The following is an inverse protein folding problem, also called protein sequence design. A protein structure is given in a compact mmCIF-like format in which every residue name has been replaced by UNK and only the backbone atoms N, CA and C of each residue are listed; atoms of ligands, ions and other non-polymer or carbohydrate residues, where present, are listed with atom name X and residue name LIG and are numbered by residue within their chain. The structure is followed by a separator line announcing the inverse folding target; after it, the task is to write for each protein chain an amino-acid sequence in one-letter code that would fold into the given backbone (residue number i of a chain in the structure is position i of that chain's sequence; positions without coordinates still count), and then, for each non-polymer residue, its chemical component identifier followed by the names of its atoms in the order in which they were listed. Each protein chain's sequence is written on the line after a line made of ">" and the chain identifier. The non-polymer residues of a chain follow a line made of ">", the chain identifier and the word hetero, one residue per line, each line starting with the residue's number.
data_IF_056646138631
#
_entry.id   IF_056646138631
#
_cell.length_a   1.000
_cell.length_b   1.000
_cell.length_c   1.000
_cell.angle_alpha   90.00
_cell.angle_beta   90.00
_cell.angle_gamma   90.00
#
_symmetry.space_group_name_H-M   'P 1'
#
loop_
_entity.id
_entity.type
_entity.pdbx_description
1 polymer ?
#
# COMPACT_ATOMS: atom_id res chain seq x y z
N UNK A 1 -4.94 24.74 -10.69
CA UNK A 1 -5.57 23.68 -11.41
C UNK A 1 -4.44 22.36 -12.21
N UNK A 2 -3.74 21.34 -10.90
CA UNK A 2 -3.23 20.63 -11.29
C UNK A 2 -3.40 19.84 -12.90
N UNK A 3 -2.10 20.09 -13.27
CA UNK A 3 -2.00 19.16 -15.04
C UNK A 3 -1.94 18.03 -14.61
N UNK A 4 -3.16 16.87 -14.78
CA UNK A 4 -3.33 15.50 -15.33
C UNK A 4 -2.69 15.93 -16.40
N UNK A 5 -1.26 15.83 -16.87
CA UNK A 5 -0.58 15.54 -17.70
C UNK A 5 -0.47 13.70 -18.25
N UNK A 6 -1.31 13.05 -18.88
CA UNK A 6 -1.32 11.67 -19.26
C UNK A 6 0.17 11.05 -19.71
N UNK A 7 0.40 10.72 -18.89
CA UNK A 7 1.90 10.13 -19.48
C UNK A 7 1.39 9.17 -21.13
N UNK A 8 2.00 9.15 -21.95
CA UNK A 8 1.75 8.80 -23.30
C UNK A 8 1.71 6.98 -23.59
N UNK A 9 1.92 6.32 -22.46
CA UNK A 9 1.88 4.88 -22.61
C UNK A 9 1.59 4.30 -21.06
N UNK A 10 0.50 5.00 -20.56
CA UNK A 10 -0.17 3.85 -19.86
C UNK A 10 -1.35 3.24 -20.56
N UNK A 11 -1.48 2.08 -20.32
CA UNK A 11 -2.03 1.03 -20.73
C UNK A 11 -3.75 1.37 -19.63
N UNK A 12 -4.65 1.95 -20.61
CA UNK A 12 -5.66 2.70 -19.68
C UNK A 12 -6.40 1.51 -18.60
N UNK A 13 -6.79 2.36 -17.00
CA UNK A 13 -6.87 1.34 -16.52
C UNK A 13 -8.31 0.59 -16.77
N UNK A 14 -8.14 -0.57 -16.17
CA UNK A 14 -9.25 -2.02 -16.67
C UNK A 14 -9.80 -1.68 -15.61
N UNK A 15 -11.14 -1.41 -15.21
CA UNK A 15 -12.07 -1.85 -14.01
C UNK A 15 -11.21 -3.22 -12.88
N UNK A 16 -11.20 -2.87 -11.80
CA UNK A 16 -10.36 -3.73 -10.94
C UNK A 16 -11.44 -5.12 -11.17
N UNK A 17 -12.61 -5.16 -11.05
CA UNK A 17 -13.15 -6.46 -11.43
C UNK A 17 -12.93 -7.36 -12.52
N UNK A 18 -12.47 -6.63 -13.88
CA UNK A 18 -12.30 -6.99 -15.24
C UNK A 18 -10.75 -7.91 -15.47
N UNK A 19 -9.80 -6.79 -14.29
CA UNK A 19 -8.51 -7.06 -13.87
C UNK A 19 -8.02 -8.43 -13.50
N UNK A 20 -9.54 -8.88 -12.14
CA UNK A 20 -9.25 -9.68 -11.56
C UNK A 20 -9.97 -10.95 -12.05
N UNK A 21 -10.93 -10.57 -13.63
CA UNK A 21 -11.24 -12.12 -13.95
C UNK A 21 -10.44 -12.42 -14.72
N UNK A 22 -9.92 -11.77 -15.44
CA UNK A 22 -8.69 -12.16 -16.55
C UNK A 22 -7.84 -12.27 -15.70
N UNK A 23 -7.21 -12.41 -14.39
CA UNK A 23 -6.19 -13.50 -14.08
C UNK A 23 -6.39 -14.92 -13.99
N UNK A 24 -5.04 -15.43 -14.38
CA UNK A 24 -4.61 -16.90 -14.20
C UNK A 24 -5.40 -18.15 -12.97
N UNK A 25 -5.77 -18.59 -13.18
CA UNK A 25 -6.41 -19.41 -11.65
C UNK A 25 -5.69 -19.40 -10.12
N UNK A 26 -4.37 -19.77 -10.55
CA UNK A 26 -3.45 -19.40 -8.95
C UNK A 26 -3.55 -18.07 -8.48
N UNK A 27 -3.68 -16.91 -9.63
CA UNK A 27 -3.39 -15.71 -9.11
C UNK A 27 -5.46 -15.42 -8.58
N UNK A 28 -5.84 -15.44 -8.58
CA UNK A 28 -7.49 -15.39 -8.71
C UNK A 28 -7.35 -16.54 -6.96
N UNK A 29 -6.96 -17.16 -6.90
CA UNK A 29 -6.59 -18.10 -5.41
C UNK A 29 -6.45 -17.12 -4.03
N UNK A 30 -4.83 -17.16 -4.88
CA UNK A 30 -4.25 -15.97 -3.42
C UNK A 30 -4.67 -14.48 -3.47
N UNK A 31 -5.29 -13.89 -4.39
CA UNK A 31 -6.40 -13.05 -4.02
C UNK A 31 -7.45 -13.26 -3.18
N UNK A 32 -8.39 -14.17 -3.63
CA UNK A 32 -9.13 -14.99 -2.16
C UNK A 32 -8.64 -14.92 -1.17
N UNK A 33 -7.07 -16.07 -0.73
CA UNK A 33 -6.70 -16.05 0.00
C UNK A 33 -6.20 -14.49 1.15
N UNK A 34 -5.65 -13.68 -0.24
CA UNK A 34 -5.15 -12.57 0.91
C UNK A 34 -6.72 -11.44 1.32
N UNK A 35 -7.52 -11.69 0.57
CA UNK A 35 -8.71 -11.49 0.85
C UNK A 35 -9.81 -12.10 2.06
N UNK A 36 -9.55 -13.58 2.55
CA UNK A 36 -9.91 -13.95 3.29
C UNK A 36 -9.07 -14.04 4.79
N UNK A 37 -7.83 -13.75 4.89
CA UNK A 37 -7.11 -13.32 5.89
C UNK A 37 -7.47 -11.80 6.28
N UNK A 38 -7.79 -11.21 5.43
CA UNK A 38 -7.75 -9.77 5.86
C UNK A 38 -9.75 -9.45 6.85
N UNK A 39 -10.31 -10.15 5.84
CA UNK A 39 -11.82 -10.77 7.09
C UNK A 39 -11.25 -11.28 8.27
N UNK A 40 -10.39 -12.49 8.24
CA UNK A 40 -10.57 -13.06 9.37
C UNK A 40 -9.49 -12.04 10.39
N UNK A 41 -8.12 -11.16 9.93
CA UNK A 41 -8.23 -10.21 10.36
C UNK A 41 -8.72 -8.79 10.84
N UNK A 42 -10.17 -9.10 11.20
CA UNK A 42 -11.13 -8.16 11.26
C UNK A 42 -10.22 -6.78 11.76
N UNK A 43 -9.97 -5.80 11.03
CA UNK A 43 -9.30 -4.80 11.40
C UNK A 43 -8.52 -4.23 12.59
N UNK A 44 -7.90 -4.69 13.34
CA UNK A 44 -7.79 -4.16 14.20
C UNK A 44 -7.63 -2.87 14.53
N UNK A 45 -8.59 -1.83 14.89
CA UNK A 45 -9.45 -0.58 15.10
C UNK A 45 -8.21 0.41 16.24
N UNK A 46 -6.82 -0.36 15.84
CA UNK A 46 -5.79 0.86 16.72
C UNK A 46 -6.24 1.91 16.16
N UNK A 47 -6.39 3.14 17.54
CA UNK A 47 -6.40 4.46 17.19
C UNK A 47 -5.08 4.73 16.34
N UNK A 48 -5.83 5.75 15.45
CA UNK A 48 -4.83 6.39 14.23
C UNK A 48 -3.23 6.35 15.30
N UNK A 49 -2.39 5.81 14.65
CA UNK A 49 -1.04 6.40 15.56
C UNK A 49 -0.83 8.28 15.20
N UNK A 50 -0.92 9.16 16.31
CA UNK A 50 -1.29 10.57 16.21
C UNK A 50 0.59 10.52 16.65
N UNK A 51 0.95 11.54 15.33
CA UNK A 51 2.34 12.06 15.61
C UNK A 51 3.56 10.91 15.44
N UNK A 52 3.27 9.63 14.68
CA UNK A 52 4.19 8.97 13.84
C UNK A 52 5.05 9.38 12.70
N UNK A 53 5.79 9.39 11.86
CA UNK A 53 6.90 9.62 11.49
C UNK A 53 6.01 8.80 9.76
N UNK A 54 5.33 9.22 9.00
CA UNK A 54 4.73 8.41 7.76
C UNK A 54 6.00 7.85 7.12
N UNK A 55 6.10 6.74 7.05
CA UNK A 55 6.42 5.21 6.79
C UNK A 55 6.99 4.93 7.31
N UNK A 56 7.81 3.34 6.67
CA UNK A 56 8.11 2.29 7.25
C UNK A 56 9.33 2.63 8.71
N UNK A 57 9.03 1.60 9.60
CA UNK A 57 9.90 1.85 10.97
C UNK A 57 10.96 2.46 10.76
N UNK A 58 11.72 3.44 10.92
CA UNK A 58 13.01 3.91 10.84
C UNK A 58 14.56 2.62 11.55
N UNK A 59 13.73 2.08 12.64
CA UNK A 59 14.71 0.92 12.98
C UNK A 59 15.33 0.10 11.97
N UNK A 60 14.11 -0.30 11.15
CA UNK A 60 14.37 -1.52 9.91
C UNK A 60 14.92 -1.10 8.21
N UNK A 61 14.71 0.20 8.27
CA UNK A 61 15.13 0.85 6.75
C UNK A 61 16.36 1.80 7.11
N UNK A 62 16.81 2.12 8.40
CA UNK A 62 18.16 3.23 8.89
C UNK A 62 18.13 4.38 8.71
N UNK A 63 16.35 5.18 8.24
CA UNK A 63 16.02 6.42 8.36
C UNK A 63 16.29 7.25 9.44
N UNK A 64 17.36 6.97 10.52
CA UNK A 64 17.50 7.87 11.48
C UNK A 64 17.53 9.02 11.64
N UNK A 65 17.26 9.83 10.13
CA UNK A 65 18.58 11.06 10.26
C UNK A 65 16.73 11.64 9.58
N UNK A 66 16.66 13.02 10.17
CA UNK A 66 15.86 14.25 10.05
C UNK A 66 16.29 15.54 9.33
N UNK A 67 16.43 15.74 8.73
CA UNK A 67 17.02 17.28 8.40
C UNK A 67 18.74 17.36 8.74
N UNK A 68 19.44 16.15 8.45
CA UNK A 68 20.74 15.79 8.66
C UNK A 68 20.94 15.84 10.34
N UNK A 69 20.03 15.35 11.31
CA UNK A 69 20.16 15.19 12.45
C UNK A 69 19.88 13.99 12.59
N UNK A 70 20.38 12.83 13.86
CA UNK A 70 20.27 11.49 14.34
C UNK A 70 19.32 12.05 15.19
N UNK A 71 17.93 11.81 15.34
CA UNK A 71 17.05 11.54 16.30
C UNK A 71 16.75 10.37 16.99
N UNK A 72 16.72 9.74 18.14
CA UNK A 72 16.71 9.12 19.03
C UNK A 72 15.59 9.47 19.50
N UNK A 73 13.94 8.73 19.43
CA UNK A 73 13.00 9.25 19.72
C UNK A 73 11.82 10.25 19.30
#
# INVERSE_FOLDING_TARGET
>A
MSDDTPTPNEPTPIPEAERRATLPAAAQRALAEADARRDATQADQRPPELGGRKGPEPVRYGDWEKKGIAIDF
#
